data_IF_437914208446
#
_entry.id   IF_437914208446
#
_cell.length_a   1.000
_cell.length_b   1.000
_cell.length_c   1.000
_cell.angle_alpha   90.00
_cell.angle_beta   90.00
_cell.angle_gamma   90.00
#
_symmetry.space_group_name_H-M   'P 1'
#
loop_
_entity.id
_entity.type
_entity.pdbx_description
1 polymer ?
#
# COMPACT_ATOMS: atom_id res chain seq x y z
N UNK A 1 -47.68 16.59 59.15
CA UNK A 1 -46.29 16.05 59.19
C UNK A 1 -46.26 14.97 58.72
N UNK A 2 -46.07 14.65 57.28
CA UNK A 2 -46.42 13.36 56.42
C UNK A 2 -44.63 13.06 56.01
N UNK A 3 -44.38 11.62 56.45
CA UNK A 3 -42.92 11.44 56.10
C UNK A 3 -42.82 10.94 54.79
N UNK A 4 -41.86 11.58 54.42
CA UNK A 4 -40.84 10.97 53.11
C UNK A 4 -40.77 9.64 53.48
N UNK A 5 -40.74 8.86 52.24
CA UNK A 5 -40.23 7.07 52.21
C UNK A 5 -39.45 6.86 50.90
N UNK A 6 -38.36 7.04 50.75
CA UNK A 6 -37.45 6.25 49.90
C UNK A 6 -37.87 6.06 48.37
N UNK A 7 -37.34 6.70 47.78
CA UNK A 7 -36.67 6.06 46.21
C UNK A 7 -35.34 5.79 46.09
N UNK A 8 -35.63 4.50 46.93
CA UNK A 8 -33.95 3.74 46.81
C UNK A 8 -33.52 2.88 45.53
N UNK A 9 -32.81 3.73 44.58
CA UNK A 9 -31.96 2.94 43.86
C UNK A 9 -32.50 1.47 43.15
N UNK A 10 -33.32 1.69 42.13
CA UNK A 10 -32.66 0.50 41.00
C UNK A 10 -31.21 0.94 39.69
N UNK A 11 -30.15 0.08 40.66
CA UNK A 11 -29.29 0.49 39.33
C UNK A 11 -28.40 -0.90 39.21
N UNK A 12 -28.51 -1.45 38.13
CA UNK A 12 -27.74 -2.60 38.07
C UNK A 12 -28.17 -3.91 37.82
N UNK A 13 -29.16 -4.42 37.15
CA UNK A 13 -28.75 -6.27 36.75
C UNK A 13 -29.14 -5.96 34.87
N UNK A 14 -27.95 -5.82 34.56
CA UNK A 14 -28.08 -5.75 32.68
C UNK A 14 -27.78 -7.47 32.53
N UNK A 15 -28.39 -8.17 33.23
CA UNK A 15 -27.82 -9.62 33.53
C UNK A 15 -27.44 -9.85 32.20
N UNK A 16 -26.19 -10.56 31.85
CA UNK A 16 -25.56 -11.26 30.48
C UNK A 16 -26.22 -12.27 30.07
N UNK A 17 -27.26 -12.31 28.73
CA UNK A 17 -28.41 -12.67 27.83
C UNK A 17 -27.52 -13.65 27.11
N UNK A 18 -27.18 -14.90 27.38
CA UNK A 18 -26.10 -15.37 26.61
C UNK A 18 -26.88 -15.83 24.98
N UNK A 19 -28.21 -15.41 25.04
CA UNK A 19 -27.96 -15.39 23.52
C UNK A 19 -27.45 -14.50 22.54
N UNK A 20 -28.08 -13.06 23.10
CA UNK A 20 -27.47 -12.19 22.92
C UNK A 20 -25.97 -12.16 22.57
N UNK A 21 -25.08 -12.83 23.06
CA UNK A 21 -23.78 -13.39 23.20
C UNK A 21 -23.24 -14.07 22.09
N UNK A 22 -24.25 -15.22 22.04
CA UNK A 22 -23.96 -16.23 20.84
C UNK A 22 -24.27 -15.38 19.45
N UNK A 23 -25.37 -14.53 19.18
CA UNK A 23 -25.39 -14.04 17.91
C UNK A 23 -24.60 -13.09 17.85
N UNK A 24 -23.96 -12.45 18.83
CA UNK A 24 -22.70 -11.05 18.95
C UNK A 24 -21.67 -11.97 18.12
N UNK A 25 -21.04 -12.96 18.25
CA UNK A 25 -20.09 -13.63 18.26
C UNK A 25 -19.88 -14.21 16.93
N UNK A 26 -21.22 -14.87 16.19
CA UNK A 26 -21.55 -15.17 15.09
C UNK A 26 -21.64 -13.80 13.71
N UNK A 27 -21.98 -12.98 14.44
CA UNK A 27 -21.74 -11.80 13.75
C UNK A 27 -20.42 -11.33 13.14
N UNK A 28 -19.54 -10.75 14.68
CA UNK A 28 -18.24 -11.07 14.47
C UNK A 28 -17.33 -11.89 13.43
N UNK A 29 -17.55 -13.42 13.66
CA UNK A 29 -17.17 -14.07 12.61
C UNK A 29 -17.31 -13.71 11.12
N UNK A 30 -18.36 -13.05 10.77
CA UNK A 30 -19.07 -13.17 9.60
C UNK A 30 -18.64 -11.99 9.45
N UNK A 31 -18.02 -10.53 9.96
CA UNK A 31 -17.22 -9.24 9.46
C UNK A 31 -16.03 -9.42 9.84
N UNK A 32 -15.29 -10.42 10.30
CA UNK A 32 -13.96 -11.15 10.14
C UNK A 32 -13.67 -11.74 8.90
N UNK A 33 -14.82 -12.35 8.50
CA UNK A 33 -14.44 -13.45 6.99
C UNK A 33 -14.86 -12.20 5.97
N UNK A 34 -15.94 -11.42 5.86
CA UNK A 34 -15.62 -10.68 5.15
C UNK A 34 -14.65 -9.43 4.93
N UNK A 35 -14.31 -9.08 5.89
CA UNK A 35 -13.19 -8.29 6.01
C UNK A 35 -11.86 -9.07 5.31
N UNK A 36 -11.50 -10.41 5.94
CA UNK A 36 -10.62 -10.95 5.05
C UNK A 36 -10.60 -11.34 3.76
N UNK A 37 -11.96 -11.31 3.08
CA UNK A 37 -11.74 -11.49 1.46
C UNK A 37 -12.03 -9.81 1.04
N UNK A 38 -12.51 -8.70 1.91
CA UNK A 38 -11.99 -7.40 1.04
C UNK A 38 -10.19 -7.32 0.91
N UNK A 39 -10.01 -7.84 1.54
CA UNK A 39 -8.12 -7.61 2.14
C UNK A 39 -7.86 -8.72 0.66
N UNK A 40 -7.90 -9.73 0.83
CA UNK A 40 -7.86 -10.71 -0.18
C UNK A 40 -8.09 -9.82 -2.12
N UNK A 41 -9.34 -9.43 -2.20
CA UNK A 41 -9.96 -8.53 -3.08
C UNK A 41 -8.86 -7.62 -3.56
N UNK A 42 -8.63 -6.86 -2.73
CA UNK A 42 -7.83 -5.84 -2.58
C UNK A 42 -5.94 -5.99 -2.88
N UNK A 43 -5.28 -6.91 -2.68
CA UNK A 43 -4.36 -7.18 -2.91
C UNK A 43 -4.53 -8.07 -4.03
N UNK A 44 -5.13 -8.83 -4.96
CA UNK A 44 -5.53 -8.70 -6.20
C UNK A 44 -5.76 -7.88 -6.73
N UNK A 45 -6.49 -6.78 -6.38
CA UNK A 45 -6.34 -5.42 -7.63
C UNK A 45 -5.23 -4.83 -7.95
N UNK A 46 -4.25 -4.66 -6.33
CA UNK A 46 -3.26 -4.02 -6.74
C UNK A 46 -2.05 -4.89 -7.26
N UNK A 47 -2.16 -6.02 -7.27
CA UNK A 47 -1.51 -7.27 -7.96
C UNK A 47 -1.43 -6.70 -9.38
N UNK A 48 -2.91 -6.99 -10.08
CA UNK A 48 -3.23 -6.50 -11.26
C UNK A 48 -3.42 -5.23 -11.52
N UNK A 49 -3.47 -3.94 -11.02
CA UNK A 49 -3.25 -2.63 -11.17
C UNK A 49 -1.19 -2.97 -11.53
N UNK A 50 -0.48 -3.29 -10.73
CA UNK A 50 0.94 -3.30 -10.86
C UNK A 50 1.53 -3.87 -12.32
N UNK A 51 0.64 -5.15 -12.50
CA UNK A 51 0.80 -6.28 -13.39
C UNK A 51 0.87 -4.92 -15.17
N UNK A 52 -1.03 -4.29 -14.84
CA UNK A 52 -0.77 -3.65 -16.15
C UNK A 52 -0.35 -2.56 -16.39
N UNK A 53 0.12 -2.13 -15.39
CA UNK A 53 1.18 -0.47 -15.67
C UNK A 53 2.62 -1.35 -15.96
N UNK A 54 2.95 -2.27 -14.92
CA UNK A 54 4.01 -3.20 -15.30
C UNK A 54 4.84 -3.35 -16.67
N UNK A 55 3.44 -3.64 -17.59
CA UNK A 55 3.79 -4.43 -18.68
C UNK A 55 4.47 -3.40 -20.06
N UNK A 56 3.95 -2.02 -19.53
CA UNK A 56 4.34 -1.10 -20.50
C UNK A 56 5.58 -0.12 -19.76
N UNK A 57 6.46 -0.81 -19.00
CA UNK A 57 7.65 -0.20 -18.60
C UNK A 57 8.74 -0.93 -19.51
N UNK A 58 9.39 0.02 -19.86
CA UNK A 58 10.27 -0.56 -20.91
C UNK A 58 11.63 -1.44 -19.43
N UNK A 59 12.67 -2.33 -20.35
CA UNK A 59 13.74 -3.40 -19.14
C UNK A 59 14.44 -2.22 -18.55
N UNK A 60 14.15 -2.30 -17.27
CA UNK A 60 15.13 -1.52 -16.47
C UNK A 60 16.84 -1.47 -17.10
N UNK A 61 16.84 -2.57 -17.47
CA UNK A 61 18.57 -2.72 -17.83
C UNK A 61 18.79 -1.95 -19.39
N UNK A 62 17.83 -1.16 -19.85
CA UNK A 62 18.31 0.21 -21.01
C UNK A 62 18.29 1.37 -20.09
N UNK A 63 18.45 1.70 -18.86
CA UNK A 63 18.71 3.12 -18.30
C UNK A 63 19.57 2.81 -17.86
N UNK A 64 20.95 2.06 -17.89
CA UNK A 64 22.42 1.80 -17.33
C UNK A 64 23.16 1.54 -18.36
N UNK A 65 22.29 1.45 -20.12
CA UNK A 65 22.97 2.15 -21.14
C UNK A 65 23.12 3.69 -21.09
N UNK A 66 23.99 4.34 -20.19
CA UNK A 66 24.21 5.57 -20.50
C UNK A 66 24.83 5.54 -22.00
N UNK A 67 24.33 6.60 -22.93
CA UNK A 67 24.89 6.91 -23.98
C UNK A 67 26.66 6.85 -23.72
N UNK A 68 27.36 6.05 -24.67
CA UNK A 68 28.69 5.79 -23.93
C UNK A 68 29.45 7.43 -24.37
N UNK A 69 29.46 8.20 -23.18
CA UNK A 69 30.37 9.38 -23.36
C UNK A 69 30.84 9.46 -24.77
N UNK A 70 30.54 9.91 -25.97
CA UNK A 70 31.28 10.49 -27.31
C UNK A 70 32.30 11.34 -26.88
N UNK A 71 33.34 11.33 -27.18
CA UNK A 71 34.52 11.63 -27.17
C UNK A 71 34.79 12.69 -28.28
N UNK A 72 34.79 14.13 -28.18
CA UNK A 72 35.10 14.34 -29.73
C UNK A 72 36.74 14.81 -29.79
N UNK A 73 37.27 14.39 -31.15
CA UNK A 73 38.99 14.24 -30.83
C UNK A 73 39.14 15.95 -31.79
N UNK A 74 40.00 16.40 -31.49
CA UNK A 74 40.27 17.62 -32.10
C UNK A 74 42.04 17.53 -32.80
N UNK A 75 41.89 17.31 -34.06
CA UNK A 75 43.48 17.08 -35.05
C UNK A 75 44.19 18.33 -35.31
N UNK A 76 45.16 18.59 -34.99
CA UNK A 76 45.88 19.53 -36.22
C UNK A 76 45.69 19.29 -37.91
N UNK A 77 46.04 20.27 -38.20
CA UNK A 77 45.54 19.95 -39.80
C UNK A 77 46.44 19.20 -40.71
N UNK A 78 47.38 18.23 -40.16
CA UNK A 78 47.75 17.14 -40.76
C UNK A 78 46.89 16.05 -40.71
N UNK A 79 46.08 16.08 -40.02
CA UNK A 79 44.50 15.11 -39.46
C UNK A 79 45.43 13.75 -38.44
N UNK A 80 46.90 14.06 -38.08
CA UNK A 80 47.83 12.98 -37.33
C UNK A 80 47.49 13.36 -36.03
N UNK A 81 48.55 14.44 -35.66
CA UNK A 81 48.56 15.51 -34.33
C UNK A 81 47.14 15.18 -33.46
N UNK A 82 46.81 14.44 -32.59
CA UNK A 82 45.81 14.79 -31.47
C UNK A 82 46.04 16.18 -30.73
N UNK A 83 45.12 17.07 -30.99
CA UNK A 83 45.57 18.32 -29.74
C UNK A 83 44.29 18.24 -28.64
N UNK A 84 43.59 18.02 -28.87
CA UNK A 84 42.57 17.76 -27.92
C UNK A 84 41.65 16.62 -27.48
N UNK A 85 40.94 15.79 -26.25
CA UNK A 85 40.18 15.57 -26.34
C UNK A 85 39.04 15.81 -25.33
N UNK A 86 37.74 15.73 -25.93
CA UNK A 86 36.63 16.58 -25.24
C UNK A 86 35.96 15.52 -24.41
N UNK A 87 36.34 15.00 -23.26
CA UNK A 87 35.39 14.22 -22.57
C UNK A 87 33.57 15.01 -22.16
N UNK A 88 32.86 14.26 -22.03
CA UNK A 88 30.97 14.78 -22.27
C UNK A 88 30.49 13.69 -21.32
#
# INVERSE_FOLDING_TARGET
MSKTTDQHKNKKNKKNDPQKKAKRKKRLKIALLIIGILIVLGLLAVVGIFIYFAKDLPSPDKINKRDVAESTKIFARDGETLLYEVHG
#
